data_IF_499313431412
#
_entry.id   IF_499313431412
#
_cell.length_a   1.000
_cell.length_b   1.000
_cell.length_c   1.000
_cell.angle_alpha   90.00
_cell.angle_beta   90.00
_cell.angle_gamma   90.00
#
_symmetry.space_group_name_H-M   'P 1'
#
loop_
_entity.id
_entity.type
_entity.pdbx_description
1 polymer ?
#
# COMPACT_ATOMS: atom_id res chain seq x y z
N UNK A 1 -9.30 -18.48 8.34
CA UNK A 1 -9.59 -17.14 7.81
C UNK A 1 -10.03 -16.72 7.15
N UNK A 2 -11.50 -16.31 6.23
CA UNK A 2 -11.79 -15.67 5.28
C UNK A 2 -10.95 -15.01 4.45
N UNK A 3 -10.50 -15.05 2.90
CA UNK A 3 -10.11 -14.47 1.67
C UNK A 3 -10.28 -13.50 1.88
N UNK A 4 -11.69 -12.58 2.01
CA UNK A 4 -12.11 -11.43 2.04
C UNK A 4 -11.38 -10.45 3.67
N UNK A 5 -11.09 -11.37 5.03
CA UNK A 5 -11.38 -10.43 5.94
C UNK A 5 -9.18 -10.52 6.18
N UNK A 6 -8.34 -11.34 4.83
CA UNK A 6 -7.87 -11.94 5.28
C UNK A 6 -7.01 -10.05 4.28
N UNK A 7 -7.59 -10.04 3.09
CA UNK A 7 -7.19 -8.89 2.43
C UNK A 7 -7.18 -7.91 2.61
N UNK A 8 -8.79 -7.70 3.32
CA UNK A 8 -8.87 -6.32 4.16
C UNK A 8 -8.10 -5.67 5.24
N UNK A 9 -7.73 -6.98 6.05
CA UNK A 9 -7.09 -6.66 7.35
C UNK A 9 -5.23 -6.55 7.01
N UNK A 10 -4.69 -6.68 5.98
CA UNK A 10 -3.39 -6.46 4.82
C UNK A 10 -3.75 -5.35 4.17
N UNK A 11 -4.63 -4.84 2.98
CA UNK A 11 -4.81 -3.33 2.68
C UNK A 11 -5.07 -2.00 4.15
N UNK A 12 -6.08 -2.67 5.01
CA UNK A 12 -6.39 -1.62 5.85
C UNK A 12 -4.61 -0.87 6.62
N UNK A 13 -3.97 -2.43 7.34
CA UNK A 13 -2.73 -2.43 8.03
C UNK A 13 -1.59 -1.37 6.77
N UNK A 14 -1.47 -1.43 5.09
CA UNK A 14 -0.71 -1.18 4.23
C UNK A 14 -1.82 0.70 4.33
N UNK A 15 -2.77 0.98 4.50
CA UNK A 15 -3.40 1.85 4.35
C UNK A 15 -3.24 2.80 5.93
N UNK A 16 -2.58 2.32 6.70
CA UNK A 16 -2.66 2.62 8.31
C UNK A 16 -0.96 3.34 7.93
N UNK A 17 0.30 2.45 7.91
CA UNK A 17 1.34 2.75 7.47
C UNK A 17 1.29 4.17 6.49
N UNK A 18 0.26 4.12 5.56
CA UNK A 18 0.64 5.20 4.28
C UNK A 18 0.01 6.07 5.54
N UNK A 19 -0.85 6.85 6.06
CA UNK A 19 -1.44 7.40 6.78
C UNK A 19 -0.56 7.94 7.79
N UNK A 20 0.33 7.26 8.07
CA UNK A 20 1.45 7.59 9.32
C UNK A 20 2.59 7.90 8.60
N UNK A 21 2.85 7.80 7.12
CA UNK A 21 3.72 8.14 6.50
C UNK A 21 3.66 9.85 6.53
N UNK A 22 2.07 10.05 5.43
CA UNK A 22 1.59 11.61 5.32
C UNK A 22 1.74 12.27 6.65
N UNK A 23 1.38 11.91 7.95
CA UNK A 23 1.48 12.19 9.09
C UNK A 23 2.90 12.93 9.32
N UNK A 24 3.87 11.74 8.97
CA UNK A 24 5.66 11.67 9.49
C UNK A 24 6.17 13.10 8.34
N UNK A 25 5.79 13.32 7.07
CA UNK A 25 6.16 14.03 5.99
C UNK A 25 5.92 15.28 6.74
N UNK A 26 4.26 15.79 6.71
CA UNK A 26 3.50 16.84 7.51
C UNK A 26 4.80 17.37 9.14
N UNK A 27 4.81 16.55 9.53
CA UNK A 27 5.42 16.91 10.89
C UNK A 27 6.87 17.25 10.42
N UNK A 28 7.83 16.61 9.71
CA UNK A 28 9.10 16.54 9.41
C UNK A 28 9.46 18.21 8.38
N UNK A 29 8.60 18.40 7.43
CA UNK A 29 8.51 19.45 6.34
C UNK A 29 7.56 20.62 6.26
N UNK A 30 6.56 20.21 7.25
CA UNK A 30 5.95 21.30 8.02
C UNK A 30 4.92 22.03 6.35
N UNK A 31 4.66 21.13 5.34
CA UNK A 31 3.78 21.39 4.41
C UNK A 31 2.65 21.68 4.87
N UNK A 32 1.68 23.22 4.52
CA UNK A 32 0.53 23.15 5.39
C UNK A 32 -0.71 22.75 4.13
N UNK A 33 -0.30 22.54 2.92
CA UNK A 33 -1.09 22.24 1.93
C UNK A 33 -1.51 20.39 1.72
N UNK A 34 0.13 19.45 2.30
CA UNK A 34 -0.31 18.08 2.47
C UNK A 34 -1.43 17.55 3.75
N UNK A 35 -2.44 16.97 3.27
CA UNK A 35 -3.19 16.40 4.07
C UNK A 35 -3.26 14.85 4.44
N UNK A 36 -3.62 14.36 5.27
CA UNK A 36 -3.35 12.77 6.02
C UNK A 36 -4.60 12.52 4.31
N UNK A 37 -4.95 11.28 3.67
CA UNK A 37 -6.14 10.91 3.55
C UNK A 37 -6.32 9.82 4.08
N UNK A 38 -7.76 10.04 4.01
CA UNK A 38 -8.99 9.07 4.67
C UNK A 38 -8.99 7.58 3.72
N UNK A 39 -8.09 6.59 4.39
CA UNK A 39 -7.96 5.73 3.54
C UNK A 39 -9.10 4.60 4.20
N UNK A 40 -9.52 3.50 3.63
CA UNK A 40 -10.36 2.54 3.76
C UNK A 40 -10.96 2.04 3.12
N UNK A 41 -10.34 0.38 3.27
CA UNK A 41 -11.09 -0.90 1.98
C UNK A 41 -12.86 -0.96 2.43
N UNK A 42 -12.78 -0.76 0.88
CA UNK A 42 -14.32 -0.82 0.80
C UNK A 42 -14.90 -2.26 1.08
N UNK A 43 -16.47 -2.51 1.59
CA UNK A 43 -16.84 -3.22 2.52
C UNK A 43 -17.13 -4.12 1.22
N UNK A 44 -17.00 -5.46 1.18
CA UNK A 44 -17.43 -6.95 0.24
C UNK A 44 -19.13 -7.07 0.91
N UNK A 45 -19.98 -6.63 0.27
CA UNK A 45 -21.21 -6.98 0.24
C UNK A 45 -21.85 -8.31 -0.27
N UNK A 46 -20.67 -8.87 -0.61
CA UNK A 46 -21.34 -10.66 -1.01
C UNK A 46 -20.91 -11.73 0.00
N UNK A 47 -21.86 -12.74 0.05
CA UNK A 47 -21.82 -13.80 0.83
C UNK A 47 -20.86 -14.77 -0.06
N UNK A 48 -20.97 -15.35 -0.88
CA UNK A 48 -19.64 -16.56 -1.60
C UNK A 48 -18.54 -15.52 -2.18
N UNK A 49 -17.28 -16.54 -2.16
CA UNK A 49 -16.13 -16.76 -3.12
C UNK A 49 -16.45 -16.79 -4.12
N UNK A 50 -16.80 -15.87 -4.88
CA UNK A 50 -17.03 -15.89 -6.34
C UNK A 50 -16.48 -15.08 -7.27
N UNK A 51 -16.94 -14.91 -8.61
CA UNK A 51 -16.37 -13.89 -9.72
C UNK A 51 -16.47 -12.51 -8.67
N UNK A 52 -16.98 -11.99 -8.06
CA UNK A 52 -17.68 -10.83 -7.55
C UNK A 52 -16.92 -10.52 -6.06
N UNK A 53 -16.22 -11.23 -5.38
CA UNK A 53 -14.85 -11.58 -4.58
C UNK A 53 -13.99 -11.50 -5.19
N UNK A 54 -13.41 -11.97 -6.53
CA UNK A 54 -12.25 -11.65 -7.14
C UNK A 54 -12.18 -10.27 -7.70
N UNK A 55 -13.28 -9.98 -8.22
CA UNK A 55 -13.56 -8.16 -8.40
C UNK A 55 -13.12 -7.18 -7.82
N UNK A 56 -13.94 -7.37 -6.57
CA UNK A 56 -13.90 -6.44 -5.32
C UNK A 56 -12.14 -6.69 -5.05
N UNK A 57 -11.46 -8.09 -4.95
CA UNK A 57 -9.92 -8.40 -4.33
C UNK A 57 -9.20 -7.50 -5.05
N UNK A 58 -9.76 -7.46 -6.90
CA UNK A 58 -8.74 -7.01 -7.53
C UNK A 58 -8.83 -5.37 -7.78
N UNK A 59 -9.80 -4.76 -7.39
CA UNK A 59 -10.31 -3.62 -7.20
C UNK A 59 -9.82 -3.00 -6.19
N UNK A 60 -9.57 -3.52 -4.90
CA UNK A 60 -9.01 -3.12 -3.47
C UNK A 60 -7.19 -3.21 -3.65
N UNK A 61 -6.68 -4.12 -4.55
CA UNK A 61 -4.95 -4.57 -4.72
C UNK A 61 -5.36 -3.23 -5.29
N UNK A 62 -5.57 -2.77 -6.57
CA UNK A 62 -5.27 -1.88 -7.54
C UNK A 62 -5.37 -0.32 -6.77
N UNK A 63 -6.42 -0.23 -6.18
CA UNK A 63 -6.71 0.84 -5.10
C UNK A 63 -5.26 1.32 -4.51
N UNK A 64 -4.82 0.27 -3.44
CA UNK A 64 -3.96 0.17 -2.61
C UNK A 64 -2.64 0.48 -3.42
N UNK A 65 -2.10 0.10 -4.73
CA UNK A 65 -1.11 0.01 -5.40
C UNK A 65 -1.01 1.21 -6.22
N UNK A 66 -2.37 2.27 -6.13
CA UNK A 66 -2.70 3.42 -6.75
C UNK A 66 -1.77 4.86 -5.46
N UNK A 67 -2.37 4.54 -4.01
CA UNK A 67 -2.24 5.08 -3.27
C UNK A 67 -0.92 4.70 -2.41
N UNK A 68 -0.35 3.98 -2.51
CA UNK A 68 1.23 3.55 -2.76
C UNK A 68 2.36 4.62 -3.47
N UNK A 69 1.81 4.60 -4.87
CA UNK A 69 2.34 5.37 -5.87
C UNK A 69 2.05 6.75 -5.73
N UNK A 70 1.33 7.27 -5.27
CA UNK A 70 0.76 8.55 -4.72
C UNK A 70 1.69 9.02 -3.68
N UNK A 71 2.09 8.05 -2.93
CA UNK A 71 2.85 8.72 -1.82
C UNK A 71 4.20 8.54 -2.28
N UNK A 72 4.91 8.13 -2.94
CA UNK A 72 5.76 7.46 -3.74
C UNK A 72 6.54 8.92 -4.48
N UNK A 73 5.59 9.31 -5.15
CA UNK A 73 5.22 10.49 -6.11
C UNK A 73 5.46 11.75 -5.06
N UNK A 74 4.98 11.68 -3.81
CA UNK A 74 4.95 12.83 -2.80
C UNK A 74 6.46 13.17 -2.31
N UNK A 75 6.78 11.63 -2.33
CA UNK A 75 8.17 11.85 -1.45
C UNK A 75 9.66 11.97 -2.88
N UNK A 76 9.44 11.35 -3.94
CA UNK A 76 10.01 11.68 -4.97
C UNK A 76 10.03 13.32 -5.32
N UNK A 77 8.92 14.46 -5.33
CA UNK A 77 8.74 15.37 -5.29
C UNK A 77 9.12 16.05 -4.27
N UNK A 78 9.38 15.99 -3.10
CA UNK A 78 10.15 16.12 -1.74
C UNK A 78 11.65 16.36 -1.84
N UNK A 79 12.03 15.01 -3.23
CA UNK A 79 13.43 15.28 -3.02
C UNK A 79 14.04 13.99 -1.82
N UNK A 80 12.67 13.19 -1.33
CA UNK A 80 13.19 12.03 -0.49
C UNK A 80 13.93 11.02 -1.76
N UNK A 81 14.80 10.54 -1.31
CA UNK A 81 15.60 9.37 -2.45
C UNK A 81 16.04 8.44 -1.27
N UNK A 82 16.08 7.00 -2.66
CA UNK A 82 16.42 5.73 -1.63
C UNK A 82 18.07 6.25 -1.10
N UNK A 83 18.36 5.41 0.00
CA UNK A 83 18.85 5.71 1.09
C UNK A 83 20.31 4.67 0.51
N UNK A 84 20.03 4.33 -0.34
CA UNK A 84 21.13 2.96 -1.07
C UNK A 84 21.43 2.99 -2.47
N UNK A 85 20.83 3.86 -3.28
CA UNK A 85 21.49 4.30 -4.14
C UNK A 85 21.08 6.14 -5.00
N UNK A 86 20.61 6.46 -4.02
CA UNK A 86 20.40 7.88 -3.68
C UNK A 86 19.90 8.64 -5.36
N UNK A 87 19.00 7.35 -5.67
CA UNK A 87 17.90 8.07 -6.91
C UNK A 87 16.50 7.90 -6.56
N UNK A 88 15.64 8.51 -7.11
CA UNK A 88 14.27 8.62 -6.88
C UNK A 88 13.76 7.20 -6.39
N UNK A 89 12.71 6.99 -5.42
CA UNK A 89 11.97 6.01 -5.25
C UNK A 89 11.31 5.23 -6.53
N UNK A 90 11.14 3.48 -6.67
CA UNK A 90 10.88 3.30 -8.04
C UNK A 90 9.65 3.38 -7.50
N UNK A 91 8.34 3.32 -8.52
CA UNK A 91 6.98 2.71 -8.42
C UNK A 91 6.50 1.43 -7.60
N UNK A 92 5.74 1.13 -6.94
CA UNK A 92 4.69 0.10 -6.41
C UNK A 92 4.31 -0.69 -7.29
N UNK A 93 4.63 -1.70 -7.86
CA UNK A 93 4.52 -2.72 -9.52
C UNK A 93 3.53 -3.42 -8.35
N UNK A 94 2.17 -3.70 -8.63
CA UNK A 94 1.16 -4.78 -8.18
C UNK A 94 1.39 -6.24 -8.99
N UNK A 95 1.24 -7.17 -8.27
CA UNK A 95 1.53 -8.18 -9.01
C UNK A 95 -0.03 -9.55 -8.66
N UNK A 96 -0.82 -8.88 -9.50
CA UNK A 96 -2.44 -9.67 -9.25
C UNK A 96 -1.94 -11.54 -9.97
N UNK A 97 -2.70 -12.32 -8.93
CA UNK A 97 -2.58 -13.75 -9.51
C UNK A 97 -3.76 -13.99 -10.31
N UNK A 98 -3.15 -14.91 -11.06
CA UNK A 98 -3.23 -15.32 -12.26
C UNK A 98 -4.30 -16.58 -12.33
N UNK A 99 -4.24 -17.24 -11.06
CA UNK A 99 -4.81 -18.85 -11.08
C UNK A 99 -6.37 -18.38 -11.03
N UNK A 100 -7.81 -19.26 -11.30
CA UNK A 100 -8.40 -18.94 -11.60
C UNK A 100 -9.33 -19.33 -10.39
N UNK A 101 -8.83 -20.22 -9.18
CA UNK A 101 -9.21 -20.42 -8.18
C UNK A 101 -8.50 -19.89 -6.69
N UNK A 102 -8.70 -19.75 -5.74
CA UNK A 102 -7.90 -19.76 -4.88
C UNK A 102 -7.49 -20.37 -3.69
N UNK A 103 -6.72 -21.24 -4.37
CA UNK A 103 -5.51 -22.14 -4.30
C UNK A 103 -4.31 -21.27 -3.29
N UNK A 104 -3.43 -22.15 -2.95
CA UNK A 104 -2.27 -21.45 -1.92
C UNK A 104 -1.47 -21.24 -3.42
N UNK A 105 -1.19 -21.50 -4.25
CA UNK A 105 -0.54 -20.45 -5.20
C UNK A 105 -0.72 -19.07 -5.58
N UNK A 106 -2.60 -18.75 -5.75
CA UNK A 106 -3.26 -17.45 -5.42
C UNK A 106 -2.58 -17.02 -4.00
N UNK A 107 -2.85 -17.26 -2.83
CA UNK A 107 -2.57 -16.69 -1.39
C UNK A 107 -1.15 -16.36 -1.29
N UNK A 108 0.06 -17.04 -2.17
CA UNK A 108 1.32 -16.74 -1.99
C UNK A 108 1.31 -15.62 -2.98
N UNK A 109 0.80 -15.19 -3.98
CA UNK A 109 1.17 -14.58 -4.83
C UNK A 109 0.39 -12.88 -4.06
N UNK A 110 -0.72 -13.45 -3.82
CA UNK A 110 -1.18 -12.15 -2.76
C UNK A 110 -0.42 -11.63 -1.60
N UNK A 111 0.50 -12.73 -0.75
CA UNK A 111 1.18 -12.64 0.42
C UNK A 111 2.34 -11.97 0.12
N UNK A 112 2.91 -12.38 -0.98
CA UNK A 112 4.21 -11.77 -1.69
C UNK A 112 3.84 -10.32 -1.74
N UNK A 113 3.16 -10.04 -2.52
CA UNK A 113 1.85 -8.35 -3.17
C UNK A 113 2.08 -7.53 -1.20
N UNK A 114 1.55 -7.86 -0.79
CA UNK A 114 1.51 -7.46 0.73
C UNK A 114 2.77 -7.07 1.44
N UNK A 115 3.58 -8.02 1.74
CA UNK A 115 5.30 -8.42 2.17
C UNK A 115 6.52 -7.24 1.15
N UNK A 116 6.16 -7.15 -0.14
CA UNK A 116 6.56 -5.97 -1.38
C UNK A 116 5.83 -4.69 -0.56
N UNK A 117 4.49 -4.22 -0.52
CA UNK A 117 3.87 -3.34 0.10
C UNK A 117 4.70 -2.59 1.14
N UNK A 118 4.61 -3.56 2.02
CA UNK A 118 4.74 -2.89 3.45
C UNK A 118 6.52 -2.98 3.53
N UNK A 119 7.46 -3.70 3.21
CA UNK A 119 8.61 -3.28 2.69
C UNK A 119 8.88 -2.18 1.84
N UNK A 120 7.98 -1.32 1.39
CA UNK A 120 8.10 -0.48 0.18
C UNK A 120 7.93 0.80 1.99
N UNK A 121 6.68 0.86 2.43
CA UNK A 121 6.32 1.53 3.34
C UNK A 121 7.23 1.54 4.78
N UNK A 122 8.10 0.83 5.18
CA UNK A 122 9.08 0.35 5.66
C UNK A 122 10.43 1.13 5.38
N UNK A 123 11.15 1.30 3.90
CA UNK A 123 11.95 2.02 3.77
C UNK A 123 11.66 3.35 3.57
N UNK A 124 10.33 3.96 2.61
CA UNK A 124 9.78 5.46 2.82
C UNK A 124 10.25 5.60 4.74
N UNK A 125 9.95 4.92 5.46
CA UNK A 125 9.71 5.38 6.73
C UNK A 125 11.34 5.83 7.29
N UNK A 126 12.18 4.85 6.63
CA UNK A 126 14.06 5.45 7.11
C UNK A 126 13.83 6.60 5.92
N UNK A 127 13.36 7.10 4.73
CA UNK A 127 14.03 8.13 4.39
C UNK A 127 13.27 9.40 5.23
N UNK A 128 12.22 9.70 5.63
CA UNK A 128 11.94 10.62 6.39
C UNK A 128 12.26 10.59 7.65
N UNK A 129 12.84 9.52 8.33
CA UNK A 129 13.34 9.14 9.76
C UNK A 129 14.12 10.64 10.30
N UNK A 130 15.09 10.76 9.32
CA UNK A 130 16.28 11.86 9.96
C UNK A 130 15.86 13.12 9.87
N UNK A 131 14.15 13.49 9.37
CA UNK A 131 14.15 14.41 8.94
C UNK A 131 12.83 15.07 10.18
N UNK A 132 12.54 14.19 10.96
CA UNK A 132 11.54 14.26 12.17
C UNK A 132 12.14 14.67 13.09
N UNK A 133 11.94 15.83 13.77
CA UNK A 133 12.47 16.27 15.19
C UNK A 133 11.72 15.71 16.19
#
# INVERSE_FOLDING_TARGET
>A
MALIDYVTTNIQSVYDKVSRLYQLEIEGNGDPDTTVPTLCVDEFDGTLLNRDARRWLFSQMRKMATVLNELVCLYNDQGLRDLATDDPTDGYVLNLPQSLMFDDQFMAVLQDDFDRAYQLCDRLTEYVSPYIK
#
